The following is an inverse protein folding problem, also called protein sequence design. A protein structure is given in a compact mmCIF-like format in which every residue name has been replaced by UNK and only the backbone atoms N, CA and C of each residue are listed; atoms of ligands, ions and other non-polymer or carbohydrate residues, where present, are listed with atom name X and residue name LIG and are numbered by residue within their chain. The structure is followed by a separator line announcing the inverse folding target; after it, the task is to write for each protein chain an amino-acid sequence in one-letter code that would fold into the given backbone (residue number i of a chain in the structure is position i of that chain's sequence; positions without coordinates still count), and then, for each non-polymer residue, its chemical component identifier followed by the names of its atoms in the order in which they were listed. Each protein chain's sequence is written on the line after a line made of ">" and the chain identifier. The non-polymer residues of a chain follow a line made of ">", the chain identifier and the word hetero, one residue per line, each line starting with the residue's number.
data_IF_134014111538
#
_entry.id   IF_134014111538
#
_cell.length_a   1.000
_cell.length_b   1.000
_cell.length_c   1.000
_cell.angle_alpha   90.00
_cell.angle_beta   90.00
_cell.angle_gamma   90.00
#
_symmetry.space_group_name_H-M   'P 1'
#
loop_
_entity.id
_entity.type
_entity.pdbx_description
1 polymer ?
#
# COMPACT_ATOMS: atom_id res chain seq x y z
N UNK A 1 -30.66 1.19 -9.25
CA UNK A 1 -31.36 0.85 -8.38
C UNK A 1 -30.42 -0.48 -7.77
N UNK A 2 -30.00 -0.72 -6.29
CA UNK A 2 -29.06 -1.79 -6.09
C UNK A 2 -30.31 -3.32 -6.09
N UNK A 3 -29.85 -4.57 -6.59
CA UNK A 3 -30.30 -5.46 -6.52
C UNK A 3 -29.40 -6.68 -6.24
N UNK A 4 -29.29 -7.52 -5.35
CA UNK A 4 -28.79 -8.85 -5.22
C UNK A 4 -28.66 -9.79 -6.25
N UNK A 5 -27.53 -10.34 -6.56
CA UNK A 5 -27.48 -11.19 -7.49
C UNK A 5 -28.26 -12.45 -7.09
N UNK A 6 -28.99 -13.20 -7.56
CA UNK A 6 -29.78 -14.36 -7.25
C UNK A 6 -29.89 -15.07 -8.66
N UNK A 7 -29.69 -14.91 -9.89
CA UNK A 7 -29.21 -15.20 -10.98
C UNK A 7 -28.94 -16.83 -10.63
N UNK A 8 -27.93 -16.88 -10.19
CA UNK A 8 -26.81 -18.01 -10.05
C UNK A 8 -27.46 -19.08 -9.14
N UNK A 9 -28.23 -19.04 -8.56
CA UNK A 9 -29.10 -20.05 -7.83
C UNK A 9 -29.65 -20.37 -8.86
N UNK A 10 -30.30 -19.89 -9.94
CA UNK A 10 -31.56 -20.42 -10.77
C UNK A 10 -30.62 -21.37 -11.95
N UNK A 11 -30.49 -22.57 -11.94
CA UNK A 11 -30.14 -23.10 -12.83
C UNK A 11 -30.94 -22.93 -14.52
N UNK A 12 -30.76 -22.47 -15.21
CA UNK A 12 -31.18 -22.53 -16.55
C UNK A 12 -31.74 -24.57 -17.08
N UNK A 13 -33.10 -24.49 -17.50
CA UNK A 13 -33.09 -25.87 -17.74
C UNK A 13 -32.23 -26.39 -18.36
N UNK A 14 -31.79 -25.65 -19.43
CA UNK A 14 -30.71 -26.49 -20.51
C UNK A 14 -29.43 -25.21 -20.19
N UNK A 15 -28.49 -25.52 -20.44
CA UNK A 15 -26.94 -24.69 -20.92
C UNK A 15 -25.95 -25.34 -21.66
N UNK A 16 -25.33 -24.07 -22.20
CA UNK A 16 -24.63 -24.79 -22.63
C UNK A 16 -22.99 -25.61 -22.23
N UNK A 17 -23.80 -25.37 -20.79
CA UNK A 17 -22.87 -25.98 -19.54
C UNK A 17 -23.15 -28.28 -19.91
N UNK A 18 -24.60 -27.74 -19.56
CA UNK A 18 -25.19 -28.58 -19.30
C UNK A 18 -24.43 -29.75 -21.15
N UNK A 19 -24.36 -29.08 -22.24
CA UNK A 19 -24.38 -29.91 -23.53
C UNK A 19 -23.24 -30.16 -23.95
N UNK A 20 -22.19 -30.04 -22.49
CA UNK A 20 -20.62 -30.25 -22.61
C UNK A 20 -21.13 -32.00 -21.86
N UNK A 21 -20.00 -32.61 -22.98
CA UNK A 21 -20.13 -34.16 -22.77
C UNK A 21 -19.44 -34.44 -21.28
N UNK A 22 -19.90 -35.30 -20.65
CA UNK A 22 -19.45 -35.19 -19.21
C UNK A 22 -17.69 -35.25 -18.75
N UNK A 23 -17.40 -35.54 -19.20
CA UNK A 23 -15.97 -35.79 -19.20
C UNK A 23 -15.36 -33.97 -18.46
N UNK A 24 -15.95 -33.59 -19.94
CA UNK A 24 -15.49 -31.93 -19.83
C UNK A 24 -16.22 -31.14 -18.92
N UNK A 25 -17.23 -31.70 -18.67
CA UNK A 25 -18.41 -30.99 -17.58
C UNK A 25 -17.52 -31.04 -15.99
N UNK A 26 -16.85 -32.41 -15.92
CA UNK A 26 -16.21 -32.84 -14.76
C UNK A 26 -15.33 -31.76 -14.56
N UNK A 27 -14.44 -31.33 -15.47
CA UNK A 27 -13.17 -31.02 -15.99
C UNK A 27 -13.26 -29.69 -15.68
N UNK A 28 -14.75 -29.20 -15.85
CA UNK A 28 -15.11 -27.57 -15.71
C UNK A 28 -14.95 -27.14 -14.23
N UNK A 29 -16.14 -28.59 -13.60
CA UNK A 29 -16.09 -28.07 -12.02
C UNK A 29 -15.04 -28.40 -11.48
N UNK A 30 -13.86 -29.02 -11.62
CA UNK A 30 -12.70 -29.37 -10.54
C UNK A 30 -11.74 -28.15 -11.04
N UNK A 31 -11.47 -27.27 -12.17
CA UNK A 31 -10.88 -26.17 -12.96
C UNK A 31 -10.95 -25.36 -11.85
N UNK A 32 -9.62 -24.02 -11.80
CA UNK A 32 -9.85 -22.90 -10.80
C UNK A 32 -11.52 -22.10 -10.86
N UNK A 33 -12.01 -22.40 -12.08
CA UNK A 33 -13.11 -21.97 -12.24
C UNK A 33 -14.49 -22.31 -11.55
N UNK A 34 -14.30 -23.63 -11.37
CA UNK A 34 -15.33 -24.56 -10.45
C UNK A 34 -14.91 -24.15 -8.81
N UNK A 35 -13.45 -24.02 -8.86
CA UNK A 35 -13.09 -23.33 -7.09
C UNK A 35 -13.41 -22.39 -6.71
N UNK A 36 -13.25 -20.88 -8.17
CA UNK A 36 -13.30 -19.65 -8.03
C UNK A 36 -15.26 -19.84 -7.76
N UNK A 37 -15.91 -19.85 -8.55
CA UNK A 37 -17.44 -19.98 -8.30
C UNK A 37 -17.26 -20.39 -6.69
N UNK A 38 -17.49 -21.54 -6.34
CA UNK A 38 -17.81 -21.74 -4.92
C UNK A 38 -16.97 -21.42 -3.63
N UNK A 39 -15.38 -20.84 -4.14
CA UNK A 39 -15.11 -20.49 -2.83
C UNK A 39 -15.23 -18.69 -2.80
N UNK A 40 -15.29 -18.29 -3.86
CA UNK A 40 -15.41 -16.73 -3.80
C UNK A 40 -16.64 -16.17 -4.49
N UNK A 41 -17.11 -16.54 -5.50
CA UNK A 41 -17.83 -16.05 -5.92
C UNK A 41 -19.39 -15.92 -5.60
N UNK A 42 -19.90 -17.34 -4.98
CA UNK A 42 -21.34 -17.52 -3.89
C UNK A 42 -21.19 -17.14 -2.69
N UNK A 43 -19.56 -16.97 -1.68
CA UNK A 43 -19.59 -16.28 -0.56
C UNK A 43 -19.60 -15.02 -0.68
N UNK A 44 -19.43 -14.15 -1.40
CA UNK A 44 -19.59 -13.06 -1.41
C UNK A 44 -20.73 -12.37 -0.92
N UNK A 45 -20.89 -11.12 -0.37
CA UNK A 45 -22.28 -10.52 0.22
C UNK A 45 -22.10 -9.19 -0.35
N UNK A 46 -23.35 -8.96 -1.34
CA UNK A 46 -23.59 -7.88 -2.40
C UNK A 46 -23.93 -6.90 -1.25
N UNK A 47 -24.52 -6.91 -0.10
CA UNK A 47 -25.18 -6.37 0.50
C UNK A 47 -24.35 -4.56 0.88
N UNK A 48 -22.96 -4.94 1.34
CA UNK A 48 -22.44 -3.67 1.40
C UNK A 48 -21.89 -2.91 0.28
N UNK A 49 -21.96 -3.13 -0.77
CA UNK A 49 -22.14 -2.56 -2.29
C UNK A 49 -23.57 -1.28 -2.27
N UNK A 50 -24.84 -2.07 -1.37
CA UNK A 50 -25.84 -1.06 -1.57
C UNK A 50 -25.65 0.45 -1.27
N UNK A 51 -24.98 0.83 -1.11
CA UNK A 51 -24.19 2.46 -0.76
C UNK A 51 -23.87 3.44 -2.01
N UNK A 52 -23.31 2.11 -2.76
CA UNK A 52 -23.03 2.99 -4.29
C UNK A 52 -24.06 2.82 -5.17
N UNK A 53 -25.48 2.71 -4.78
CA UNK A 53 -26.39 2.74 -5.90
C UNK A 53 -27.78 3.34 -5.27
N UNK A 54 -28.27 4.02 -6.20
CA UNK A 54 -29.32 5.35 -5.25
C UNK A 54 -30.64 4.42 -5.47
N UNK A 55 -31.66 4.36 -4.17
CA UNK A 55 -32.73 4.26 -3.17
C UNK A 55 -33.68 4.21 -4.29
N UNK A 56 -33.90 4.87 -5.46
CA UNK A 56 -34.98 5.54 -6.40
C UNK A 56 -35.11 4.32 -7.47
N UNK A 57 -36.44 3.98 -7.97
CA UNK A 57 -36.55 3.01 -9.10
C UNK A 57 -36.21 3.63 -10.37
N UNK A 58 -34.98 2.30 -10.70
CA UNK A 58 -34.73 2.81 -11.92
C UNK A 58 -33.86 1.28 -12.59
N UNK A 59 -33.42 1.54 -13.67
CA UNK A 59 -32.43 -0.06 -14.47
C UNK A 59 -31.76 -0.33 -13.24
N UNK A 60 -31.73 -2.01 -12.74
CA UNK A 60 -31.14 -2.64 -11.79
C UNK A 60 -29.59 -2.59 -12.32
N UNK A 61 -28.69 -2.43 -11.54
CA UNK A 61 -27.55 -3.04 -11.58
C UNK A 61 -26.94 -4.11 -11.88
N UNK A 62 -25.91 -4.19 -12.73
CA UNK A 62 -24.82 -5.27 -13.26
C UNK A 62 -24.90 -5.92 -11.62
N UNK A 63 -24.69 -7.46 -11.22
CA UNK A 63 -24.43 -8.07 -10.29
C UNK A 63 -23.42 -7.58 -9.70
N UNK A 64 -23.19 -7.57 -8.79
CA UNK A 64 -22.44 -6.70 -7.99
C UNK A 64 -20.79 -7.93 -7.93
N UNK A 65 -21.35 -9.28 -7.40
CA UNK A 65 -20.67 -10.35 -7.36
C UNK A 65 -19.75 -10.24 -8.81
N UNK A 66 -20.31 -9.99 -9.92
CA UNK A 66 -19.72 -10.27 -11.38
C UNK A 66 -18.86 -9.15 -11.21
N UNK A 67 -18.63 -7.94 -11.11
CA UNK A 67 -18.28 -6.81 -10.95
C UNK A 67 -16.89 -7.31 -10.18
N UNK A 68 -16.80 -6.95 -9.45
CA UNK A 68 -15.88 -7.70 -7.93
C UNK A 68 -15.53 -8.62 -8.63
N UNK A 69 -15.74 -9.86 -8.95
CA UNK A 69 -15.20 -11.30 -9.83
C UNK A 69 -14.10 -10.60 -10.96
N UNK A 70 -14.94 -10.28 -11.45
CA UNK A 70 -14.00 -9.68 -13.09
C UNK A 70 -12.79 -8.76 -11.78
N UNK A 71 -13.13 -8.17 -11.41
CA UNK A 71 -11.84 -7.28 -10.63
C UNK A 71 -10.71 -7.99 -10.50
N UNK A 72 -10.97 -9.24 -9.92
CA UNK A 72 -9.79 -10.20 -9.20
C UNK A 72 -9.80 -11.17 -9.74
N UNK A 73 -10.49 -11.31 -11.18
CA UNK A 73 -10.03 -12.45 -12.39
C UNK A 73 -9.05 -11.41 -12.97
N UNK A 74 -8.94 -10.31 -13.75
CA UNK A 74 -8.06 -8.93 -13.85
C UNK A 74 -6.86 -9.40 -13.06
N UNK A 75 -6.97 -9.08 -11.93
CA UNK A 75 -5.55 -8.82 -11.02
C UNK A 75 -4.80 -9.67 -11.02
N UNK A 76 -5.57 -10.93 -11.01
CA UNK A 76 -4.99 -12.32 -10.88
C UNK A 76 -3.98 -13.01 -11.96
N UNK A 77 -4.58 -12.62 -13.05
CA UNK A 77 -4.54 -13.04 -14.93
C UNK A 77 -3.18 -11.84 -14.99
N UNK A 78 -3.54 -10.68 -14.80
CA UNK A 78 -2.54 -9.68 -15.39
C UNK A 78 -3.06 -8.52 -16.57
N UNK A 79 -4.72 -8.89 -16.62
CA UNK A 79 -5.34 -8.80 -18.33
C UNK A 79 -5.68 -7.55 -17.73
N UNK A 80 -5.75 -6.59 -19.09
CA UNK A 80 -5.86 -4.98 -19.65
C UNK A 80 -7.61 -5.00 -19.57
N UNK A 81 -8.23 -4.27 -19.76
CA UNK A 81 -9.64 -3.64 -19.64
C UNK A 81 -10.11 -4.39 -20.41
N UNK A 82 -9.71 -4.49 -22.07
CA UNK A 82 -10.25 -4.93 -23.15
C UNK A 82 -9.99 -6.31 -23.06
N UNK A 83 -8.83 -7.09 -22.78
CA UNK A 83 -8.62 -8.54 -22.84
C UNK A 83 -9.52 -8.98 -21.48
N UNK A 84 -10.04 -7.93 -20.16
CA UNK A 84 -11.13 -8.79 -19.27
C UNK A 84 -12.35 -8.73 -20.18
N UNK A 85 -12.79 -7.97 -20.74
CA UNK A 85 -14.14 -8.01 -21.84
C UNK A 85 -14.28 -9.10 -22.64
N UNK A 86 -13.35 -9.42 -23.49
CA UNK A 86 -12.96 -10.41 -24.33
C UNK A 86 -13.04 -11.77 -23.31
N UNK A 87 -12.46 -11.70 -22.74
CA UNK A 87 -12.48 -13.28 -21.66
C UNK A 87 -13.43 -13.02 -21.02
N UNK A 88 -14.51 -12.63 -20.51
CA UNK A 88 -15.63 -12.52 -19.99
C UNK A 88 -16.45 -12.75 -21.47
N UNK A 89 -16.34 -12.56 -22.42
CA UNK A 89 -17.73 -12.50 -23.61
C UNK A 89 -17.14 -13.83 -23.69
N UNK A 90 -16.22 -13.96 -24.19
CA UNK A 90 -16.03 -15.26 -24.88
C UNK A 90 -15.36 -16.88 -24.24
N UNK A 91 -14.90 -16.57 -23.03
CA UNK A 91 -14.27 -17.77 -22.25
C UNK A 91 -15.07 -18.27 -21.22
N UNK A 92 -15.68 -19.54 -21.60
CA UNK A 92 -16.31 -20.19 -20.93
C UNK A 92 -15.94 -21.08 -19.54
N UNK A 93 -15.10 -20.88 -19.54
CA UNK A 93 -14.23 -20.99 -17.88
C UNK A 93 -14.72 -19.29 -16.79
N UNK A 94 -14.32 -18.60 -17.57
CA UNK A 94 -14.11 -17.32 -17.21
C UNK A 94 -16.41 -16.70 -16.59
N UNK A 95 -16.69 -17.67 -17.32
CA UNK A 95 -17.96 -17.29 -17.46
C UNK A 95 -19.12 -18.28 -16.38
N UNK A 96 -18.31 -19.48 -16.40
CA UNK A 96 -18.70 -20.45 -15.04
C UNK A 96 -18.15 -20.01 -14.19
N UNK A 97 -16.84 -19.21 -13.62
CA UNK A 97 -16.62 -18.69 -12.07
C UNK A 97 -17.57 -17.68 -12.18
N UNK A 98 -18.31 -16.93 -12.81
CA UNK A 98 -19.18 -15.62 -12.57
C UNK A 98 -20.67 -16.16 -12.26
N UNK A 99 -20.50 -17.48 -12.41
CA UNK A 99 -21.59 -18.30 -12.25
C UNK A 99 -22.79 -17.78 -13.34
N UNK A 100 -22.30 -17.81 -14.81
CA UNK A 100 -23.00 -17.89 -16.17
C UNK A 100 -22.74 -19.08 -16.44
N UNK A 101 -23.60 -19.51 -16.83
CA UNK A 101 -24.00 -20.56 -17.81
C UNK A 101 -24.29 -20.72 -19.39
N UNK A 102 -25.01 -19.81 -19.91
CA UNK A 102 -24.71 -19.38 -21.06
C UNK A 102 -23.75 -18.33 -21.73
N UNK A 103 -23.47 -18.67 -22.96
CA UNK A 103 -22.85 -17.50 -23.65
C UNK A 103 -23.63 -16.45 -23.75
N UNK A 104 -23.39 -15.43 -23.51
CA UNK A 104 -24.09 -14.24 -23.88
C UNK A 104 -24.92 -13.66 -22.99
N UNK A 105 -25.33 -14.32 -21.61
CA UNK A 105 -25.64 -13.82 -20.60
C UNK A 105 -25.43 -12.75 -20.22
N UNK A 106 -25.52 -11.76 -19.49
CA UNK A 106 -25.07 -10.84 -18.51
C UNK A 106 -24.28 -9.62 -19.35
N UNK A 107 -24.45 -9.56 -20.79
CA UNK A 107 -23.37 -8.30 -21.04
C UNK A 107 -23.62 -7.34 -20.52
N UNK A 108 -22.60 -6.00 -20.63
CA UNK A 108 -22.25 -4.77 -20.36
C UNK A 108 -21.28 -4.17 -21.04
N UNK A 109 -21.40 -2.77 -21.10
CA UNK A 109 -20.20 -2.36 -21.69
C UNK A 109 -19.20 -1.53 -20.75
N UNK A 110 -17.61 -1.37 -21.17
CA UNK A 110 -16.86 -1.22 -20.41
C UNK A 110 -17.19 -0.11 -19.53
N UNK A 111 -18.15 1.11 -19.72
CA UNK A 111 -17.96 2.08 -18.99
C UNK A 111 -18.91 1.54 -17.46
N UNK A 112 -19.53 0.47 -17.63
CA UNK A 112 -20.17 -0.12 -16.22
C UNK A 112 -18.96 -0.32 -15.21
N UNK A 113 -18.25 -0.92 -15.99
CA UNK A 113 -16.57 -1.83 -14.70
C UNK A 113 -16.09 -0.08 -14.36
N UNK A 114 -16.12 1.20 -15.39
CA UNK A 114 -15.27 2.51 -14.87
C UNK A 114 -16.65 3.10 -13.59
N UNK A 115 -17.07 3.06 -14.13
CA UNK A 115 -18.74 3.77 -13.19
C UNK A 115 -18.66 2.85 -11.67
N UNK A 116 -18.41 1.38 -12.00
CA UNK A 116 -18.61 0.84 -10.38
C UNK A 116 -16.88 1.23 -9.70
N UNK A 117 -16.03 1.22 -10.41
CA UNK A 117 -14.56 1.48 -9.42
C UNK A 117 -14.58 3.26 -9.14
N UNK A 118 -15.24 4.30 -9.84
CA UNK A 118 -15.08 5.60 -9.53
C UNK A 118 -15.98 5.70 -8.20
N UNK A 119 -17.39 4.96 -8.36
CA UNK A 119 -18.09 4.55 -7.26
C UNK A 119 -17.61 4.10 -6.36
N UNK A 120 -16.74 3.01 -5.83
CA UNK A 120 -16.10 2.72 -5.02
C UNK A 120 -14.79 3.97 -4.39
N UNK A 121 -13.96 4.23 -5.39
CA UNK A 121 -12.99 4.94 -4.92
C UNK A 121 -13.79 6.47 -4.40
N UNK A 122 -14.62 6.82 -5.14
CA UNK A 122 -15.46 8.08 -4.26
C UNK A 122 -16.05 7.65 -2.81
N UNK A 123 -16.79 6.59 -2.77
CA UNK A 123 -16.88 5.80 -1.27
C UNK A 123 -15.91 5.68 -0.27
N UNK A 124 -14.54 5.11 -0.92
CA UNK A 124 -13.38 5.33 0.33
C UNK A 124 -12.89 6.65 0.25
N UNK A 125 -12.79 7.82 -1.03
CA UNK A 125 -12.46 9.12 -0.61
C UNK A 125 -13.95 9.62 0.89
N UNK A 126 -14.66 9.43 0.46
CA UNK A 126 -15.37 10.46 1.31
C UNK A 126 -15.69 9.39 2.90
N UNK A 127 -15.58 8.37 3.09
CA UNK A 127 -15.96 7.41 4.13
C UNK A 127 -14.56 7.03 4.89
N UNK A 128 -13.51 6.95 4.06
CA UNK A 128 -12.47 5.82 4.66
C UNK A 128 -12.71 4.21 4.95
N UNK A 129 -13.45 3.97 4.06
CA UNK A 129 -14.14 2.25 4.13
C UNK A 129 -13.88 2.10 2.48
N UNK A 130 -13.01 1.05 2.49
CA UNK A 130 -12.74 0.09 1.04
C UNK A 130 -13.25 -1.15 1.32
N UNK A 131 -14.74 -1.00 0.21
CA UNK A 131 -15.63 -2.12 0.22
C UNK A 131 -15.15 -3.68 -0.25
N UNK A 132 -13.57 -3.48 -0.87
CA UNK A 132 -13.02 -4.79 -1.52
C UNK A 132 -12.75 -5.42 -0.39
N UNK A 133 -11.68 -4.33 -0.15
CA UNK A 133 -11.08 -5.13 1.45
C UNK A 133 -12.13 -5.47 2.27
N UNK A 134 -13.61 -4.95 2.93
CA UNK A 134 -14.54 -5.72 3.35
C UNK A 134 -14.92 -7.25 3.00
N UNK A 135 -15.48 -7.09 1.41
CA UNK A 135 -15.87 -8.61 1.07
C UNK A 135 -14.66 -9.31 0.89
N UNK A 136 -13.20 -8.88 0.98
CA UNK A 136 -12.11 -10.01 1.15
C UNK A 136 -12.17 -10.57 2.76
N UNK A 137 -12.39 -9.51 3.50
CA UNK A 137 -12.41 -10.49 4.90
C UNK A 137 -13.61 -10.98 5.39
N UNK A 138 -14.41 -10.42 5.10
CA UNK A 138 -16.02 -11.31 5.03
C UNK A 138 -15.80 -12.82 4.27
N UNK A 139 -15.46 -13.52 2.47
CA UNK A 139 -15.01 -14.04 2.52
C UNK A 139 -13.96 -14.86 3.25
N UNK A 140 -13.29 -14.62 3.40
CA UNK A 140 -11.90 -15.54 4.04
C UNK A 140 -12.73 -15.62 5.34
N UNK A 141 -13.21 -14.92 5.65
CA UNK A 141 -13.99 -15.50 7.53
C UNK A 141 -14.77 -16.66 7.43
N UNK A 142 -15.54 -16.52 5.94
CA UNK A 142 -16.40 -17.68 6.07
C UNK A 142 -15.53 -19.21 5.40
N UNK A 143 -14.48 -18.84 4.64
CA UNK A 143 -13.24 -19.89 4.72
C UNK A 143 -12.67 -20.87 5.28
N UNK A 144 -12.06 -19.67 6.56
CA UNK A 144 -11.58 -20.19 8.04
C UNK A 144 -13.07 -20.98 8.38
N UNK A 145 -14.39 -20.66 8.84
CA UNK A 145 -15.23 -21.29 9.37
C UNK A 145 -15.51 -22.65 8.45
N UNK A 146 -15.26 -22.60 7.50
CA UNK A 146 -16.19 -23.76 6.22
C UNK A 146 -14.91 -24.86 6.29
N UNK A 147 -13.45 -24.43 6.42
CA UNK A 147 -12.57 -25.39 6.48
C UNK A 147 -11.81 -25.31 7.72
N UNK A 148 -12.46 -24.77 8.71
CA UNK A 148 -11.47 -25.44 10.19
C UNK A 148 -10.09 -24.66 10.74
N UNK A 149 -10.18 -23.83 9.97
CA UNK A 149 -8.68 -23.25 9.80
C UNK A 149 -8.12 -22.79 11.24
N UNK A 150 -7.60 -22.83 11.54
CA UNK A 150 -6.43 -22.76 12.34
C UNK A 150 -6.08 -21.08 12.53
N UNK A 151 -6.49 -20.10 13.39
CA UNK A 151 -5.83 -18.79 13.09
C UNK A 151 -5.36 -17.99 14.32
N UNK A 152 -4.72 -19.25 15.11
CA UNK A 152 -3.93 -18.49 16.12
C UNK A 152 -1.96 -18.41 15.95
N UNK A 153 -1.58 -19.22 15.11
CA UNK A 153 -0.14 -18.87 14.24
C UNK A 153 -0.57 -18.38 13.04
N UNK A 154 0.05 -16.83 12.92
CA UNK A 154 -0.06 -16.55 11.46
C UNK A 154 1.44 -16.06 11.30
N UNK A 155 1.80 -15.31 9.78
CA UNK A 155 3.27 -14.84 9.54
C UNK A 155 2.41 -13.41 8.80
N UNK A 156 3.90 -12.79 8.58
CA UNK A 156 3.39 -11.40 8.26
C UNK A 156 4.16 -11.03 7.51
N UNK A 157 4.88 -10.54 6.45
CA UNK A 157 5.03 -9.63 5.52
C UNK A 157 5.00 -9.05 4.50
N UNK A 158 6.07 -7.89 4.15
CA UNK A 158 5.61 -7.03 3.52
C UNK A 158 6.39 -6.84 2.09
N UNK A 159 5.86 -6.61 0.99
CA UNK A 159 6.39 -6.97 -0.31
C UNK A 159 5.96 -5.45 -0.63
N UNK A 160 7.09 -5.08 -2.03
CA UNK A 160 7.15 -3.62 -2.48
C UNK A 160 6.43 -3.55 -4.12
N UNK A 161 5.21 -3.03 -4.25
CA UNK A 161 4.27 -3.25 -5.60
C UNK A 161 4.87 -1.58 -5.78
N UNK A 162 5.54 -2.35 -7.21
CA UNK A 162 5.40 -0.63 -8.23
C UNK A 162 4.16 -0.37 -8.48
N UNK A 163 4.02 1.03 -8.48
CA UNK A 163 3.42 1.63 -9.57
C UNK A 163 3.50 1.73 -11.01
N UNK A 164 2.04 1.45 -11.41
CA UNK A 164 1.80 1.73 -13.61
C UNK A 164 2.70 3.26 -13.96
N UNK A 165 3.02 3.49 -13.23
CA UNK A 165 3.70 5.35 -13.51
C UNK A 165 4.74 5.22 -13.96
N UNK A 166 5.11 6.35 -15.37
CA UNK A 166 6.02 6.33 -16.03
C UNK A 166 7.39 7.01 -15.11
N UNK A 167 8.16 6.00 -15.09
CA UNK A 167 9.81 6.59 -14.14
C UNK A 167 9.95 7.68 -15.17
N UNK A 168 10.14 9.31 -14.73
CA UNK A 168 10.44 10.76 -15.07
C UNK A 168 11.79 11.17 -14.40
N UNK A 169 12.88 11.52 -14.37
CA UNK A 169 13.47 12.56 -14.32
C UNK A 169 12.98 13.69 -13.42
N UNK A 170 13.89 14.44 -12.25
CA UNK A 170 13.13 15.67 -11.86
C UNK A 170 12.39 16.62 -12.58
N UNK A 171 13.45 17.19 -13.43
CA UNK A 171 13.40 17.80 -14.53
C UNK A 171 12.47 17.39 -15.57
N UNK A 172 11.77 16.37 -15.60
CA UNK A 172 11.35 15.66 -16.52
C UNK A 172 9.58 15.85 -15.99
N UNK A 173 9.62 15.80 -14.37
CA UNK A 173 8.26 15.80 -13.63
C UNK A 173 8.23 17.33 -13.85
N UNK A 174 8.81 18.23 -13.37
CA UNK A 174 8.61 19.44 -13.12
C UNK A 174 7.58 20.47 -14.81
N UNK A 175 8.65 19.79 -15.89
CA UNK A 175 7.73 19.94 -17.13
C UNK A 175 6.64 19.60 -17.53
N UNK A 176 6.79 18.37 -17.28
CA UNK A 176 4.95 17.77 -16.96
C UNK A 176 3.92 18.21 -16.13
N UNK A 177 4.34 18.58 -15.68
CA UNK A 177 3.22 19.80 -14.18
C UNK A 177 3.04 20.88 -14.89
N UNK A 178 3.94 21.73 -16.28
CA UNK A 178 3.89 22.72 -16.58
C UNK A 178 3.09 22.65 -17.71
N UNK A 179 3.21 21.08 -18.48
CA UNK A 179 2.80 20.97 -19.56
C UNK A 179 0.79 20.95 -19.07
N UNK A 180 0.25 20.00 -17.69
CA UNK A 180 -0.69 19.82 -17.03
C UNK A 180 -1.67 21.20 -17.07
N UNK A 181 -0.43 22.65 -16.44
CA UNK A 181 -1.42 23.60 -16.07
C UNK A 181 -1.46 24.17 -17.28
N UNK A 182 -0.90 24.36 -18.19
CA UNK A 182 -1.16 24.92 -19.64
C UNK A 182 -2.07 24.13 -19.88
N UNK A 183 -2.39 22.88 -20.28
CA UNK A 183 -4.04 22.66 -21.13
C UNK A 183 -4.82 22.80 -19.97
N UNK A 184 -5.03 23.12 -18.58
CA UNK A 184 -5.64 23.78 -17.77
C UNK A 184 -6.29 25.01 -17.92
N UNK A 185 -5.69 25.64 -18.42
CA UNK A 185 -5.66 27.01 -18.97
C UNK A 185 -6.94 26.95 -20.34
N UNK A 186 -7.61 28.21 -20.05
CA UNK A 186 -8.41 28.67 -21.56
C UNK A 186 -7.46 28.98 -22.79
N UNK A 187 -8.39 28.95 -23.75
CA UNK A 187 -7.57 29.43 -25.22
C UNK A 187 -6.80 31.04 -25.20
N UNK A 188 -7.34 31.58 -24.39
CA UNK A 188 -6.97 33.37 -23.88
C UNK A 188 -6.21 33.28 -23.22
N UNK A 189 -6.19 32.72 -21.91
CA UNK A 189 -4.96 32.51 -21.13
C UNK A 189 -3.38 31.62 -21.74
N UNK A 190 -3.80 30.68 -22.51
CA UNK A 190 -2.86 30.17 -23.12
C UNK A 190 -2.38 31.43 -24.18
N UNK A 191 -2.77 32.28 -24.71
CA UNK A 191 -1.83 33.13 -25.58
C UNK A 191 -1.11 33.58 -25.07
N UNK A 192 -2.04 34.38 -23.75
CA UNK A 192 -1.51 35.34 -22.45
C UNK A 192 -0.31 34.75 -21.80
N UNK A 193 -0.18 33.44 -21.61
CA UNK A 193 0.71 33.10 -20.92
C UNK A 193 2.17 32.72 -21.77
N UNK A 194 1.86 32.78 -23.31
CA UNK A 194 2.69 31.79 -24.25
C UNK A 194 3.97 31.99 -24.35
N UNK A 195 4.92 32.84 -23.93
CA UNK A 195 5.98 32.90 -23.77
C UNK A 195 6.67 32.43 -22.14
N UNK A 196 5.95 32.55 -21.23
CA UNK A 196 6.58 31.68 -19.96
C UNK A 196 6.42 29.90 -20.42
N UNK A 197 5.12 29.24 -21.29
CA UNK A 197 5.38 28.36 -21.35
C UNK A 197 5.86 27.54 -22.52
N UNK A 198 6.35 28.73 -23.70
CA UNK A 198 6.91 28.00 -25.11
C UNK A 198 8.02 27.21 -24.61
N UNK A 199 8.93 26.97 -23.91
CA UNK A 199 10.41 26.62 -24.06
C UNK A 199 9.41 24.74 -23.50
N UNK A 200 8.82 24.53 -22.80
CA UNK A 200 8.53 23.54 -22.36
C UNK A 200 6.97 22.68 -22.87
N UNK A 201 6.73 23.36 -23.72
CA UNK A 201 4.97 22.70 -24.73
C UNK A 201 5.60 22.66 -25.93
N UNK A 202 6.87 22.06 -26.47
CA UNK A 202 7.18 21.38 -27.77
C UNK A 202 7.76 20.31 -26.86
N UNK A 203 6.49 19.34 -27.58
CA UNK A 203 6.60 18.20 -27.91
C UNK A 203 6.09 17.49 -25.88
N UNK A 204 6.78 16.14 -25.79
CA UNK A 204 6.47 15.75 -24.77
C UNK A 204 7.68 16.18 -23.70
N UNK A 205 7.55 15.96 -22.24
CA UNK A 205 8.52 16.58 -20.82
C UNK A 205 9.71 15.94 -21.11
N UNK A 206 9.98 14.97 -21.68
CA UNK A 206 11.30 13.87 -22.53
C UNK A 206 12.12 14.75 -23.03
N UNK A 207 11.67 15.14 -24.52
CA UNK A 207 11.89 15.82 -25.14
C UNK A 207 12.88 17.06 -24.53
N UNK A 208 11.70 17.97 -23.93
CA UNK A 208 12.61 19.14 -22.63
C UNK A 208 14.26 18.51 -22.32
N UNK A 209 14.27 17.26 -21.93
CA UNK A 209 15.25 16.84 -21.15
C UNK A 209 16.36 16.19 -22.28
N UNK A 210 15.84 15.77 -23.09
CA UNK A 210 17.11 15.05 -24.08
C UNK A 210 18.21 15.89 -24.67
N UNK A 211 18.01 17.15 -24.80
CA UNK A 211 18.98 17.90 -25.48
C UNK A 211 19.73 18.79 -24.25
N UNK A 212 20.11 18.35 -22.87
CA UNK A 212 20.12 19.25 -22.01
C UNK A 212 21.41 18.30 -21.77
N UNK A 213 22.43 19.14 -21.25
CA UNK A 213 23.76 18.69 -20.66
C UNK A 213 23.39 18.41 -18.90
N UNK A 214 23.92 17.55 -18.52
CA UNK A 214 24.05 16.89 -17.32
C UNK A 214 24.47 18.44 -16.24
N UNK A 215 25.45 18.92 -16.66
CA UNK A 215 25.90 20.28 -15.89
C UNK A 215 25.11 21.81 -15.95
N UNK A 216 24.07 21.84 -16.62
CA UNK A 216 23.14 22.97 -16.88
C UNK A 216 21.09 22.78 -16.06
N UNK A 217 21.70 21.79 -15.60
CA UNK A 217 20.46 20.95 -14.41
C UNK A 217 19.88 21.96 -14.27
N UNK A 218 20.81 22.24 -12.58
CA UNK A 218 20.49 23.04 -11.47
C UNK A 218 20.01 24.48 -12.31
N UNK A 219 20.62 25.15 -13.25
CA UNK A 219 19.92 26.43 -13.91
C UNK A 219 18.86 26.01 -14.53
N UNK A 220 18.16 25.25 -15.02
CA UNK A 220 16.63 24.72 -15.79
C UNK A 220 16.28 24.37 -14.41
N UNK A 221 16.46 23.69 -13.81
CA UNK A 221 15.78 23.43 -12.22
C UNK A 221 15.00 24.73 -11.59
N UNK A 222 16.62 26.18 -11.80
CA UNK A 222 15.83 27.04 -11.24
C UNK A 222 15.18 28.26 -12.21
N UNK A 223 15.35 28.30 -13.32
CA UNK A 223 13.91 28.92 -14.28
C UNK A 223 12.73 28.29 -14.49
N UNK A 224 12.76 26.85 -14.37
CA UNK A 224 11.26 26.09 -14.10
C UNK A 224 11.12 26.71 -12.73
N UNK A 225 11.56 26.85 -11.75
CA UNK A 225 10.79 27.51 -10.76
C UNK A 225 11.13 28.71 -10.65
N UNK A 226 11.49 29.71 -11.29
CA UNK A 226 10.81 31.36 -11.23
C UNK A 226 9.91 31.34 -12.29
N UNK A 227 9.08 30.35 -13.40
CA UNK A 227 8.30 30.05 -13.95
C UNK A 227 6.95 29.99 -13.24
N UNK A 228 7.42 28.79 -12.36
CA UNK A 228 5.99 28.09 -11.34
C UNK A 228 5.62 29.24 -10.55
N UNK A 229 6.46 29.72 -9.61
CA UNK A 229 6.25 30.36 -8.69
C UNK A 229 5.68 32.11 -9.16
N UNK A 230 5.87 32.66 -10.19
CA UNK A 230 4.69 33.38 -10.99
C UNK A 230 3.70 32.93 -11.35
N UNK A 231 3.15 32.00 -12.16
CA UNK A 231 2.42 31.30 -12.34
C UNK A 231 1.38 30.63 -11.06
N UNK A 232 1.90 30.46 -9.88
CA UNK A 232 1.35 30.06 -8.72
C UNK A 232 0.56 31.15 -7.84
N UNK A 233 1.39 32.43 -8.06
CA UNK A 233 0.66 33.88 -7.69
C UNK A 233 -0.37 34.21 -8.83
N UNK A 234 -0.02 34.23 -10.04
CA UNK A 234 -1.17 35.08 -10.79
C UNK A 234 -2.55 34.16 -11.12
N UNK A 235 -2.71 32.87 -11.15
CA UNK A 235 -3.45 31.89 -11.43
C UNK A 235 -4.50 31.34 -10.16
N UNK A 236 -4.07 31.72 -9.02
CA UNK A 236 -4.35 31.24 -7.98
C UNK A 236 -6.07 31.79 -7.55
N UNK A 237 -6.11 33.12 -7.88
CA UNK A 237 -7.85 33.61 -7.63
C UNK A 237 -8.19 32.78 -8.60
N UNK A 238 -8.51 32.31 -10.07
CA UNK A 238 -8.80 31.98 -10.85
C UNK A 238 -9.23 29.93 -10.79
N UNK A 239 -7.91 29.37 -10.00
CA UNK A 239 -7.57 27.79 -10.18
C UNK A 239 -7.22 27.24 -8.88
N UNK A 240 -7.78 27.87 -7.89
CA UNK A 240 -7.04 27.22 -6.57
C UNK A 240 -7.67 26.16 -5.82
N UNK A 241 -8.98 26.34 -6.66
CA UNK A 241 -10.04 24.54 -6.16
C UNK A 241 -9.57 23.71 -7.08
N UNK A 242 -9.02 23.94 -8.54
CA UNK A 242 -8.44 22.66 -9.79
C UNK A 242 -7.44 22.07 -9.56
N UNK A 243 -7.31 20.37 -9.42
CA UNK A 243 -6.99 19.30 -8.75
C UNK A 243 -5.71 19.83 -9.53
N UNK A 244 -5.22 20.02 -10.93
CA UNK A 244 -4.04 20.39 -11.87
C UNK A 244 -3.57 21.39 -11.16
N UNK A 245 -3.86 22.64 -10.37
CA UNK A 245 -3.42 23.74 -9.76
C UNK A 245 -2.87 23.25 -8.45
N UNK A 246 -3.79 22.28 -7.50
CA UNK A 246 -3.24 21.93 -6.36
C UNK A 246 -1.97 20.81 -6.32
N UNK A 247 -2.23 20.15 -7.10
CA UNK A 247 -0.62 19.60 -7.86
C UNK A 247 0.53 20.22 -8.17
N UNK A 248 0.31 21.20 -8.79
CA UNK A 248 1.21 22.38 -9.14
C UNK A 248 1.35 22.59 -7.94
N UNK A 249 1.08 23.93 -6.94
CA UNK A 249 1.50 24.23 -5.96
C UNK A 249 2.05 22.96 -5.49
N UNK A 250 1.36 21.96 -4.81
CA UNK A 250 2.32 20.88 -3.71
C UNK A 250 4.10 20.37 -4.66
N UNK A 251 3.75 20.14 -6.24
CA UNK A 251 5.26 19.85 -6.25
C UNK A 251 5.92 21.07 -6.46
N UNK A 252 5.64 22.73 -6.38
CA UNK A 252 6.46 23.65 -6.36
C UNK A 252 6.75 23.49 -4.21
N UNK A 253 6.36 23.31 -3.82
CA UNK A 253 6.92 23.35 -2.42
C UNK A 253 7.76 22.01 -1.68
N UNK A 254 7.28 21.22 -2.91
CA UNK A 254 8.04 20.22 -2.21
C UNK A 254 9.75 20.14 -3.17
N UNK A 255 9.93 20.88 -4.47
CA UNK A 255 11.33 21.21 -5.38
C UNK A 255 11.85 22.74 -4.79
N UNK A 256 11.15 23.31 -4.27
CA UNK A 256 11.37 25.03 -3.87
C UNK A 256 11.27 25.46 -2.52
N UNK A 257 11.79 26.67 -2.05
CA UNK A 257 11.61 27.10 -0.78
C UNK A 257 11.56 28.73 -1.57
N UNK A 258 10.69 29.25 -1.05
CA UNK A 258 10.67 30.83 -1.06
C UNK A 258 11.27 31.36 0.39
N UNK A 259 12.82 32.06 0.45
CA UNK A 259 12.65 32.74 1.72
C UNK A 259 13.37 34.11 1.51
N UNK A 260 12.84 35.17 2.38
CA UNK A 260 12.90 36.53 1.94
C UNK A 260 12.73 37.13 0.56
N UNK A 261 11.71 36.73 -0.18
CA UNK A 261 11.16 36.49 -1.48
C UNK A 261 12.61 36.05 -2.44
N UNK A 262 13.66 35.43 -1.98
CA UNK A 262 14.35 34.49 -2.91
C UNK A 262 13.84 33.29 -3.06
N UNK A 263 13.99 32.45 -4.23
CA UNK A 263 13.56 31.11 -4.47
C UNK A 263 15.08 30.47 -4.80
N UNK A 264 14.75 29.27 -3.62
CA UNK A 264 15.77 28.47 -3.66
C UNK A 264 15.49 27.12 -4.53
N UNK A 265 16.19 26.55 -4.57
CA UNK A 265 16.25 25.03 -5.63
C UNK A 265 16.39 23.92 -4.42
N UNK A 266 15.44 23.27 -3.85
CA UNK A 266 15.73 22.64 -2.85
C UNK A 266 17.47 21.35 -3.60
N UNK A 267 18.34 21.21 -3.15
CA UNK A 267 19.05 19.74 -2.97
C UNK A 267 18.28 18.91 -3.53
N UNK A 268 18.84 17.60 -4.14
CA UNK A 268 18.20 15.91 -4.43
C UNK A 268 17.72 15.58 -2.75
N UNK A 269 18.97 15.88 -1.63
CA UNK A 269 18.83 15.27 -0.48
C UNK A 269 17.94 15.71 0.36
N UNK A 270 17.30 17.20 -0.08
CA UNK A 270 16.32 17.80 0.76
C UNK A 270 14.89 17.23 0.27
N UNK A 271 14.77 16.16 -0.86
CA UNK A 271 13.41 16.06 -1.18
C UNK A 271 12.57 14.89 -0.44
N UNK A 272 11.78 14.96 0.24
CA UNK A 272 11.02 14.29 1.09
C UNK A 272 11.17 12.65 0.33
N UNK A 273 11.21 11.54 0.79
CA UNK A 273 10.43 9.93 0.26
C UNK A 273 8.98 10.74 -0.54
N UNK A 274 8.48 11.14 0.00
CA UNK A 274 6.96 11.32 -0.31
C UNK A 274 6.33 12.46 -1.09
N UNK A 275 7.70 12.73 -1.80
CA UNK A 275 7.73 13.93 -3.14
C UNK A 275 6.49 13.18 -3.83
N UNK A 276 5.95 13.89 -5.27
CA UNK A 276 5.10 13.37 -5.98
C UNK A 276 6.59 12.48 -7.14
N UNK A 277 5.46 11.58 -7.20
CA UNK A 277 6.76 10.69 -8.44
C UNK A 277 6.19 10.98 -9.58
N UNK A 278 4.82 11.09 -10.04
CA UNK A 278 4.33 11.00 -11.28
C UNK A 278 2.74 12.04 -10.87
N UNK A 279 2.68 12.81 -11.78
CA UNK A 279 1.35 13.33 -11.95
C UNK A 279 0.23 12.24 -12.03
N UNK A 280 0.18 11.55 -12.84
CA UNK A 280 -0.53 10.15 -13.03
C UNK A 280 -0.92 9.13 -11.92
N UNK A 281 0.03 9.58 -10.79
CA UNK A 281 -0.19 8.94 -9.28
C UNK A 281 0.25 10.15 -8.19
N UNK A 282 -1.10 10.21 -7.73
CA UNK A 282 -0.71 11.06 -6.27
C UNK A 282 -0.13 10.74 -5.45
N UNK A 283 -0.20 9.33 -4.92
CA UNK A 283 -0.20 8.82 -4.02
C UNK A 283 1.15 8.08 -4.09
N UNK A 284 1.74 8.01 -4.83
CA UNK A 284 3.04 6.85 -5.11
C UNK A 284 3.63 7.32 -4.88
N UNK A 285 4.86 6.28 -3.98
CA UNK A 285 5.83 7.33 -3.24
C UNK A 285 7.40 6.63 -3.46
N UNK A 286 8.81 6.96 -2.80
CA UNK A 286 9.49 6.72 -3.12
C UNK A 286 10.15 5.79 -1.97
N UNK A 287 10.97 4.95 -2.02
CA UNK A 287 11.60 3.86 -1.45
C UNK A 287 13.02 3.74 -1.93
N UNK A 288 14.02 3.39 -1.43
CA UNK A 288 15.40 2.73 -1.44
C UNK A 288 15.50 1.97 -0.80
N UNK A 289 15.57 0.65 -0.83
CA UNK A 289 15.88 -1.01 -0.53
C UNK A 289 17.25 -1.45 -1.31
N UNK A 290 18.21 -1.24 -0.11
CA UNK A 290 19.45 -2.30 -1.27
C UNK A 290 20.07 -2.10 -2.27
N UNK A 291 19.98 -0.79 -2.19
CA UNK A 291 20.77 0.13 -3.62
C UNK A 291 19.65 0.14 -4.94
N UNK A 292 18.39 -0.32 -4.76
CA UNK A 292 17.52 -0.55 -5.46
C UNK A 292 16.15 0.58 -5.01
N UNK A 293 15.58 0.95 -6.12
CA UNK A 293 14.96 2.47 -6.27
C UNK A 293 12.86 2.11 -6.85
N UNK A 294 12.29 1.87 -5.69
CA UNK A 294 11.33 1.40 -5.69
C UNK A 294 10.43 2.94 -5.91
N UNK A 295 9.20 2.74 -6.48
CA UNK A 295 8.30 3.69 -6.69
C UNK A 295 6.51 3.18 -6.86
N UNK A 296 5.70 3.61 -5.76
CA UNK A 296 4.76 2.99 -6.09
C UNK A 296 4.21 2.50 -4.01
N UNK A 297 3.79 1.53 -3.74
CA UNK A 297 3.36 1.14 -2.62
C UNK A 297 3.70 -0.29 -2.02
N UNK A 298 3.65 -0.12 -0.49
CA UNK A 298 4.21 -1.42 -0.06
C UNK A 298 2.66 -2.37 0.29
N UNK A 299 2.47 -3.70 -0.24
CA UNK A 299 1.71 -4.38 0.36
C UNK A 299 2.08 -5.37 1.48
N UNK A 300 1.54 -5.40 2.95
CA UNK A 300 1.81 -6.41 3.90
C UNK A 300 0.58 -7.23 3.79
N UNK A 301 1.02 -8.44 3.77
CA UNK A 301 0.37 -9.64 3.89
C UNK A 301 0.28 -10.71 5.34
N UNK A 302 -0.77 -10.78 5.79
CA UNK A 302 -0.90 -12.27 6.66
C UNK A 302 -1.58 -12.99 6.53
N UNK A 303 -0.65 -13.83 6.73
CA UNK A 303 -1.57 -15.45 6.37
C UNK A 303 -1.28 -16.41 7.60
N UNK A 304 -2.44 -17.31 7.91
CA UNK A 304 -2.14 -18.33 8.52
C UNK A 304 -0.60 -19.11 8.33
N UNK A 305 -0.92 -19.72 9.52
CA UNK A 305 0.90 -20.68 9.41
C UNK A 305 0.70 -21.93 10.20
N UNK A 306 -0.41 -22.00 10.72
CA UNK A 306 -0.28 -23.36 11.89
C UNK A 306 -0.29 -24.86 10.79
N UNK A 307 1.08 -25.63 11.17
CA UNK A 307 1.55 -26.58 10.68
C UNK A 307 0.28 -27.86 10.48
N UNK A 308 -0.89 -27.64 11.50
CA UNK A 308 -1.77 -28.50 11.11
C UNK A 308 -3.24 -28.11 9.63
N UNK A 309 -3.03 -27.27 9.60
CA UNK A 309 -3.49 -26.41 8.35
C UNK A 309 -3.23 -27.22 7.05
N UNK A 310 -4.50 -27.74 6.64
CA UNK A 310 -4.25 -28.22 5.22
C UNK A 310 -4.21 -27.60 3.94
N UNK A 311 -4.78 -26.25 4.19
CA UNK A 311 -4.88 -24.76 3.85
C UNK A 311 -4.23 -23.40 4.66
N UNK A 312 -3.28 -22.71 3.85
CA UNK A 312 -3.17 -21.02 4.53
C UNK A 312 -4.04 -20.43 4.01
N UNK A 313 -4.49 -19.69 4.79
CA UNK A 313 -5.26 -18.58 4.23
C UNK A 313 -4.50 -17.20 4.54
N UNK A 314 -4.48 -16.30 3.44
CA UNK A 314 -4.53 -15.00 3.72
C UNK A 314 -5.30 -14.25 4.35
N UNK A 315 -5.21 -13.65 5.84
CA UNK A 315 -6.43 -13.21 6.70
C UNK A 315 -6.08 -12.03 6.49
N UNK A 316 -5.22 -11.14 6.27
CA UNK A 316 -5.20 -9.35 6.08
C UNK A 316 -4.02 -9.07 5.00
N UNK A 317 -5.03 -8.02 4.22
CA UNK A 317 -4.01 -7.43 3.07
C UNK A 317 -4.23 -5.59 3.54
N UNK A 318 -3.18 -5.59 3.43
CA UNK A 318 -3.11 -3.36 3.74
C UNK A 318 -2.10 -3.35 2.44
N UNK A 319 -2.69 -2.55 2.04
CA UNK A 319 -1.65 -1.83 1.12
C UNK A 319 -1.39 0.01 1.27
N UNK A 320 -0.11 0.32 1.31
CA UNK A 320 0.15 1.91 1.93
C UNK A 320 1.17 2.65 1.17
N UNK A 321 1.68 3.72 1.53
CA UNK A 321 2.89 4.28 0.54
C UNK A 321 3.85 3.18 0.83
N UNK A 322 5.15 3.50 0.30
CA UNK A 322 5.84 2.35 -0.04
C UNK A 322 7.16 3.05 1.50
N UNK A 323 6.96 4.57 1.76
CA UNK A 323 7.92 4.80 2.80
C UNK A 323 7.20 4.55 4.13
N UNK A 324 5.91 3.73 3.97
CA UNK A 324 5.79 3.46 5.69
C UNK A 324 6.33 2.40 6.33
N UNK A 325 6.29 2.56 7.36
CA UNK A 325 7.55 1.67 8.05
C UNK A 325 6.40 0.14 8.48
N UNK A 326 7.21 -0.99 8.17
CA UNK A 326 6.81 -2.35 8.67
C UNK A 326 5.68 -2.37 9.69
N UNK A 327 6.35 -1.93 11.15
CA UNK A 327 6.21 -2.44 12.44
C UNK A 327 4.79 -1.47 12.18
N UNK A 328 5.01 -0.24 11.77
CA UNK A 328 3.45 0.83 11.97
C UNK A 328 2.38 -0.27 11.26
N UNK A 329 2.18 -0.62 10.11
CA UNK A 329 1.45 -1.29 9.60
C UNK A 329 0.98 -2.59 10.46
N UNK A 330 1.79 -3.35 10.96
CA UNK A 330 1.81 -4.40 11.58
C UNK A 330 0.60 -3.52 12.89
N UNK A 331 0.84 -2.85 13.76
CA UNK A 331 0.21 -1.97 14.44
C UNK A 331 -1.02 -1.71 14.35
N UNK A 332 -1.78 -0.89 13.11
CA UNK A 332 -2.29 -0.83 12.64
C UNK A 332 -3.42 -2.04 12.10
N UNK A 333 -2.85 -3.50 11.97
CA UNK A 333 -3.08 -4.28 11.36
C UNK A 333 -4.27 -4.94 12.42
N UNK A 334 -3.64 -5.25 13.88
CA UNK A 334 -3.37 -5.74 15.09
C UNK A 334 -4.99 -5.59 15.70
N UNK A 335 -5.76 -5.04 15.90
CA UNK A 335 -7.33 -4.66 16.04
C UNK A 335 -8.03 -5.54 15.35
N UNK A 336 -7.87 -5.51 14.11
CA UNK A 336 -8.96 -6.57 13.11
C UNK A 336 -8.38 -7.50 12.94
N UNK A 337 -7.24 -7.82 13.08
CA UNK A 337 -6.93 -9.32 13.39
C UNK A 337 -7.31 -10.14 14.40
N UNK A 338 -7.30 -9.55 16.33
CA UNK A 338 -7.51 -10.04 16.77
C UNK A 338 -8.82 -10.14 16.90
N UNK A 339 -10.06 -9.14 16.47
CA UNK A 339 -11.39 -9.14 16.42
C UNK A 339 -11.93 -10.52 15.51
N UNK A 340 -10.69 -10.92 14.39
CA UNK A 340 -11.41 -11.80 12.91
C UNK A 340 -10.97 -13.29 13.25
N UNK A 341 -9.76 -12.93 13.77
CA UNK A 341 -8.74 -14.37 14.31
C UNK A 341 -8.62 -14.31 16.23
N UNK A 342 -8.15 -15.92 16.06
CA UNK A 342 -7.37 -15.90 17.34
C UNK A 342 -5.94 -16.27 17.47
N UNK A 343 -5.59 -14.79 16.34
CA UNK A 343 -4.13 -14.79 16.74
C UNK A 343 -3.20 -14.63 18.23
N UNK A 344 -2.62 -15.81 18.40
CA UNK A 344 -1.86 -15.51 19.97
C UNK A 344 -0.35 -15.92 19.38
N UNK A 345 -0.06 -15.99 18.15
CA UNK A 345 1.64 -16.57 17.60
C UNK A 345 1.84 -15.58 15.97
N UNK A 346 2.72 -14.63 16.37
CA UNK A 346 2.56 -13.74 15.09
C UNK A 346 4.79 -13.66 14.21
N UNK A 347 4.33 -14.37 13.46
CA UNK A 347 6.00 -14.63 13.09
C UNK A 347 6.24 -13.44 12.06
N UNK A 348 7.21 -12.45 11.65
CA UNK A 348 7.45 -11.56 11.27
C UNK A 348 9.15 -11.85 10.61
N UNK A 349 9.93 -10.62 10.06
CA UNK A 349 11.05 -10.20 10.01
C UNK A 349 11.66 -9.40 10.69
N UNK A 350 12.87 -9.04 10.63
CA UNK A 350 13.29 -8.02 12.40
C UNK A 350 12.92 -6.26 11.12
N UNK A 351 12.21 -6.38 10.29
CA UNK A 351 11.42 -5.18 9.92
C UNK A 351 10.56 -4.55 11.01
N UNK A 352 9.62 -5.63 11.72
CA UNK A 352 8.61 -5.38 12.07
C UNK A 352 8.86 -4.80 13.79
N UNK A 353 9.91 -4.82 14.07
CA UNK A 353 10.21 -4.65 15.61
C UNK A 353 10.66 -3.15 15.41
N UNK A 354 9.54 -3.13 17.20
CA UNK A 354 9.97 -1.17 17.51
C UNK A 354 9.66 -1.34 19.10
N UNK A 355 9.73 -0.44 19.92
CA UNK A 355 9.02 0.02 20.70
C UNK A 355 7.66 0.11 21.05
N UNK A 356 7.12 0.32 20.18
CA UNK A 356 5.47 0.92 19.96
C UNK A 356 4.84 -0.59 19.15
N UNK A 357 5.49 -1.59 18.65
CA UNK A 357 4.97 -2.51 18.20
C UNK A 357 5.00 -3.51 19.28
N UNK A 358 6.38 -3.50 19.87
CA UNK A 358 6.47 -4.64 21.38
C UNK A 358 4.60 -4.03 22.48
N UNK A 359 4.96 -3.09 22.42
CA UNK A 359 3.54 -2.27 23.44
C UNK A 359 2.21 -2.93 23.05
N UNK A 360 2.22 -2.75 21.87
CA UNK A 360 0.96 -3.25 20.99
C UNK A 360 0.72 -4.71 21.04
N UNK A 361 2.18 -5.51 21.01
CA UNK A 361 1.99 -6.97 21.24
C UNK A 361 1.57 -7.31 22.46
N UNK A 362 2.20 -6.66 23.34
CA UNK A 362 2.02 -7.16 24.97
C UNK A 362 0.31 -6.90 25.16
N UNK A 363 -0.33 -5.35 24.88
CA UNK A 363 -1.17 -5.18 25.40
C UNK A 363 -2.65 -5.91 24.34
N UNK A 364 -2.31 -6.57 23.32
CA UNK A 364 -3.36 -7.35 22.90
C UNK A 364 -2.81 -9.02 23.15
N UNK A 365 -1.78 -9.21 23.90
CA UNK A 365 -1.44 -10.53 24.37
C UNK A 365 -1.02 -11.46 23.01
N UNK A 366 -0.21 -11.05 22.27
CA UNK A 366 0.47 -11.74 20.78
C UNK A 366 1.36 -11.71 21.20
N UNK A 367 2.61 -13.30 21.28
CA UNK A 367 3.77 -13.61 20.97
C UNK A 367 4.22 -12.92 19.70
N UNK A 368 5.13 -12.04 19.32
CA UNK A 368 5.87 -12.03 18.11
C UNK A 368 7.05 -12.83 18.11
N UNK A 369 7.04 -13.26 17.23
CA UNK A 369 8.21 -14.08 17.06
C UNK A 369 9.09 -13.57 15.70
N UNK A 370 10.05 -13.41 15.65
CA UNK A 370 10.81 -12.50 15.09
C UNK A 370 12.15 -13.16 13.92
N UNK A 371 11.61 -13.73 12.88
CA UNK A 371 12.94 -14.33 12.24
C UNK A 371 14.30 -13.94 11.74
N UNK A 372 14.31 -13.13 12.21
CA UNK A 372 15.67 -12.26 12.00
C UNK A 372 15.65 -10.97 12.50
N UNK A 373 17.06 -10.33 12.87
CA UNK A 373 16.71 -9.17 13.70
C UNK A 373 17.78 -8.68 12.75
N UNK A 374 16.82 -6.69 12.76
CA UNK A 374 18.33 -5.48 12.10
C UNK A 374 19.04 -5.30 12.56
N UNK A 375 20.26 -5.34 12.09
CA UNK A 375 21.17 -5.07 12.66
C UNK A 375 22.84 -6.10 12.32
N UNK A 376 23.46 -5.55 13.38
CA UNK A 376 25.00 -6.25 12.88
C UNK A 376 24.88 -7.51 14.03
N UNK A 377 25.14 -8.62 13.69
CA UNK A 377 25.20 -9.93 14.44
C UNK A 377 25.88 -9.63 16.35
N UNK A 378 25.24 -10.03 16.87
CA UNK A 378 26.28 -10.09 18.57
C UNK A 378 27.49 -9.97 18.09
N UNK A 379 28.42 -9.78 18.91
CA UNK A 379 30.26 -10.35 18.71
C UNK A 379 30.00 -11.23 19.76
N UNK A 380 30.69 -12.77 19.51
CA UNK A 380 31.30 -13.23 20.16
C UNK A 380 32.30 -12.69 21.32
N UNK A 381 32.68 -12.31 20.70
CA UNK A 381 34.22 -11.37 21.40
C UNK A 381 33.79 -10.08 22.56
N UNK A 382 32.62 -9.67 22.01
CA UNK A 382 32.04 -8.48 23.40
C UNK A 382 30.56 -8.83 24.01
N UNK A 383 30.81 -8.20 25.06
CA UNK A 383 29.11 -8.87 26.31
C UNK A 383 28.68 -8.18 24.87
N UNK A 384 27.64 -8.25 24.94
CA UNK A 384 25.93 -8.29 24.77
C UNK A 384 24.83 -7.67 25.45
N UNK A 385 23.83 -7.14 25.08
CA UNK A 385 23.02 -6.56 25.97
C UNK A 385 21.94 -7.32 26.77
N UNK A 386 22.26 -8.56 26.08
CA UNK A 386 21.20 -10.32 26.55
C UNK A 386 22.60 -10.52 27.79
N UNK A 387 23.70 -10.29 28.20
CA UNK A 387 24.42 -10.54 28.78
C UNK A 387 23.78 -9.88 29.96
N UNK A 388 23.34 -8.43 30.42
CA UNK A 388 22.93 -8.07 31.18
C UNK A 388 21.32 -8.25 31.52
N UNK A 389 21.02 -8.23 33.12
CA UNK A 389 20.06 -8.43 33.81
C UNK A 389 19.37 -7.14 33.75
N UNK A 390 18.25 -6.80 32.69
CA UNK A 390 17.17 -5.58 32.68
C UNK A 390 15.80 -5.65 33.41
N UNK A 391 16.14 -5.22 34.29
CA UNK A 391 14.55 -4.64 35.16
C UNK A 391 13.87 -4.27 34.34
N UNK A 392 12.56 -4.02 34.09
CA UNK A 392 11.30 -3.42 33.18
C UNK A 392 10.18 -3.41 33.89
N UNK A 393 9.75 -2.35 33.65
CA UNK A 393 8.35 -2.29 34.07
C UNK A 393 7.07 -3.19 32.98
N UNK A 394 6.00 -3.25 34.18
CA UNK A 394 4.87 -3.64 33.42
C UNK A 394 4.74 -3.18 32.02
N UNK A 395 5.19 -1.84 31.68
CA UNK A 395 5.02 -1.84 30.47
C UNK A 395 6.13 -1.64 29.67
N UNK A 396 7.25 -2.94 29.93
CA UNK A 396 8.12 -3.01 29.36
C UNK A 396 9.08 -2.27 29.15
N UNK A 397 8.94 -0.68 30.19
CA UNK A 397 9.92 0.36 30.21
C UNK A 397 11.52 -0.11 31.16
N UNK A 398 12.44 -0.08 30.72
CA UNK A 398 14.09 -0.50 31.69
C UNK A 398 13.99 0.29 32.75
N UNK A 399 13.55 -0.29 34.34
CA UNK A 399 14.44 0.88 35.15
C UNK A 399 15.51 0.51 35.58
N UNK A 400 16.43 -0.56 35.89
CA UNK A 400 17.49 -0.85 36.23
C UNK A 400 18.12 -1.86 35.45
N UNK A 401 19.86 -1.68 35.74
CA UNK A 401 20.34 -2.55 34.86
C UNK A 401 21.57 -3.21 35.37
N UNK A 402 21.75 -4.57 35.93
CA UNK A 402 22.73 -5.09 36.52
C UNK A 402 23.93 -5.75 35.27
N UNK A 403 25.19 -5.58 35.41
CA UNK A 403 26.23 -6.44 34.58
C UNK A 403 26.53 -7.63 34.93
N UNK A 404 26.97 -8.24 33.96
CA UNK A 404 27.70 -9.98 34.83
C UNK A 404 28.46 -9.55 35.78
N UNK A 405 29.13 -8.65 36.18
CA UNK A 405 30.02 -8.73 37.34
C UNK A 405 29.10 -7.83 38.44
N UNK A 406 27.71 -7.92 38.46
CA UNK A 406 26.91 -7.26 39.52
C UNK A 406 26.89 -6.04 40.13
N UNK A 407 27.42 -5.54 39.63
CA UNK A 407 26.88 -3.56 39.10
C UNK A 407 25.34 -3.64 38.90
N UNK A 408 24.89 -2.92 39.72
CA UNK A 408 23.43 -2.07 38.85
C UNK A 408 23.52 -0.49 38.62
N UNK A 409 23.09 -0.41 37.81
CA UNK A 409 22.86 0.77 37.33
C UNK A 409 21.28 1.06 37.37
N UNK A 410 20.93 2.36 37.60
CA UNK A 410 19.64 2.61 37.55
C UNK A 410 19.57 3.33 35.87
N UNK A 411 18.41 3.45 35.12
CA UNK A 411 18.16 3.40 33.45
C UNK A 411 17.14 4.59 33.18
N UNK A 412 17.69 5.74 32.79
CA UNK A 412 17.27 7.21 32.44
C UNK A 412 16.70 7.24 31.26
N UNK A 413 16.02 7.83 30.66
CA UNK A 413 16.03 8.57 29.34
C UNK A 413 17.34 8.88 28.92
N UNK A 414 17.30 8.66 27.31
CA UNK A 414 18.71 9.56 26.96
C UNK A 414 18.40 10.94 26.50
N UNK A 415 19.10 11.81 26.97
CA UNK A 415 18.82 12.80 26.58
C UNK A 415 18.99 13.96 24.95
N UNK A 416 20.30 13.10 24.23
CA UNK A 416 20.92 13.07 23.22
C UNK A 416 20.27 11.98 21.59
N UNK A 417 19.66 10.24 22.28
CA UNK A 417 19.41 9.79 21.09
C UNK A 417 17.82 9.52 21.71
N UNK A 418 17.09 8.97 20.98
CA UNK A 418 16.14 7.74 21.24
C UNK A 418 16.68 6.41 22.02
N UNK A 419 15.99 6.48 23.35
CA UNK A 419 16.62 5.28 23.88
C UNK A 419 16.82 5.40 25.44
N UNK A 420 17.36 4.93 25.71
CA UNK A 420 17.58 4.61 27.68
C UNK A 420 19.02 4.50 27.95
N UNK A 421 19.46 5.63 28.90
CA UNK A 421 20.83 5.42 29.14
C UNK A 421 21.28 4.84 30.58
N UNK A 422 22.48 4.09 31.16
CA UNK A 422 22.69 3.74 32.28
C UNK A 422 24.24 4.04 33.18
N UNK A 423 24.15 4.52 34.29
CA UNK A 423 25.48 4.34 33.78
C UNK A 423 26.44 3.66 35.92
N UNK A 424 27.50 2.93 35.09
CA UNK A 424 28.10 2.31 36.20
C UNK A 424 28.96 3.49 36.92
N UNK A 425 29.26 2.64 37.75
CA UNK A 425 30.42 3.61 38.58
C UNK A 425 31.64 2.83 38.17
N UNK A 426 32.55 3.91 37.97
CA UNK A 426 33.65 4.55 36.87
C UNK A 426 34.92 3.31 37.86
N UNK A 427 35.36 3.66 39.13
CA UNK A 427 36.15 2.79 39.83
C UNK A 427 36.38 1.47 39.29
N UNK A 428 34.63 0.96 39.59
CA UNK A 428 34.59 -0.59 39.81
C UNK A 428 34.67 -0.90 38.55
N UNK A 429 34.17 -0.29 37.46
CA UNK A 429 34.46 -0.72 35.89
C UNK A 429 36.05 -0.87 35.69
N UNK A 430 37.03 0.06 36.22
CA UNK A 430 38.31 0.23 35.68
C UNK A 430 38.92 -1.18 36.11
N UNK A 431 38.84 -1.79 37.15
CA UNK A 431 39.05 -2.78 37.37
C UNK A 431 38.65 -4.16 37.29
N UNK A 432 37.54 -4.04 36.40
CA UNK A 432 36.49 -5.08 35.91
C UNK A 432 37.61 -6.15 34.93
N UNK A 433 37.53 -7.48 34.92
CA UNK A 433 37.67 -8.66 34.26
C UNK A 433 37.22 -8.80 32.98
N UNK A 434 36.14 -7.92 32.58
CA UNK A 434 35.81 -7.99 31.28
C UNK A 434 35.13 -6.39 30.65
N UNK A 435 36.65 -5.48 31.35
CA UNK A 435 36.38 -4.03 30.69
C UNK A 435 36.92 -4.17 29.31
N UNK A 436 38.11 -5.17 28.73
CA UNK A 436 37.86 -5.19 27.01
C UNK A 436 37.24 -5.76 26.34
N UNK A 437 36.11 -6.60 27.18
CA UNK A 437 34.82 -6.92 26.70
C UNK A 437 34.05 -6.34 26.72
N UNK A 438 33.44 -5.45 27.55
CA UNK A 438 32.36 -4.50 28.12
C UNK A 438 32.12 -3.55 26.86
N UNK A 439 30.97 -3.48 26.20
CA UNK A 439 30.28 -2.58 25.74
C UNK A 439 30.39 -0.96 25.77
N UNK A 440 30.32 -1.04 27.45
CA UNK A 440 30.33 0.83 28.25
C UNK A 440 31.54 1.48 27.71
N UNK A 441 31.05 2.42 27.13
CA UNK A 441 31.82 3.49 26.90
C UNK A 441 32.74 4.17 28.48
N UNK A 442 33.89 4.75 28.19
CA UNK A 442 34.78 5.03 29.18
C UNK A 442 34.40 6.36 29.46
#
# INVERSE_FOLDING_TARGET
>A
MFKKNKGHFQLPLTSNVDELPPKLRKRLDTSWSGAFYREFFTRLDETPFAVLYADCPSRPNIPVNVLVGLEYLKAGNGWTDEELLDEYGYNSQVRYALGYRQLGDGDFDIRTLYNFRERLSRYMQETGINLLDKAFEQVTDQQIKAYEIKTGKQRMDSTQIASNIRTMSRLQLLVEVLQRVHRMLTEEEQGHYAEAFAPYIQGHAGQYVYHLKGQDTNEHLHKIGEVMQRLLAELKSSYAQEPVYQMFERVFGEHYLVEEKVLKTRIDKELSASSLQSPDDLEATYREKNKKHYKGYVANLTETCDPENKLQLVTKVQVAANNVDDAKMMEEAMPNLKERTELDTLYTDGGYGSPSADLTMQDNKVEQIQTAIRGRAPSTEKLNLSDFEIKRTERGKPTQITCPQGQTGAVHPSSQKKGYVAHFETEVCQSCPFLEKCPTQK
#
